data_IF_083433031277
#
_entry.id   IF_083433031277
#
_cell.length_a   1.000
_cell.length_b   1.000
_cell.length_c   1.000
_cell.angle_alpha   90.00
_cell.angle_beta   90.00
_cell.angle_gamma   90.00
#
_symmetry.space_group_name_H-M   'P 1'
#
loop_
_entity.id
_entity.type
_entity.pdbx_description
1 polymer ?
#
# COMPACT_ATOMS: atom_id res chain seq x y z
N UNK A 1 34.75 -4.89 -24.10
CA UNK A 1 33.94 -5.69 -23.41
C UNK A 1 33.07 -4.46 -23.02
N UNK A 2 32.31 -3.50 -23.75
CA UNK A 2 31.52 -2.17 -23.02
C UNK A 2 29.97 -2.97 -22.11
N UNK A 3 30.15 -3.15 -21.14
CA UNK A 3 28.99 -3.31 -20.68
C UNK A 3 28.32 -1.84 -20.22
N UNK A 4 27.08 -1.67 -21.18
CA UNK A 4 25.81 -0.41 -21.02
C UNK A 4 25.50 -1.06 -19.75
N UNK A 5 25.43 -0.82 -19.14
CA UNK A 5 24.16 -0.32 -17.80
C UNK A 5 23.18 0.75 -18.30
N UNK A 6 22.39 -0.05 -18.47
CA UNK A 6 21.13 0.69 -18.54
C UNK A 6 20.51 1.13 -16.91
N UNK A 7 21.14 2.17 -16.79
CA UNK A 7 20.10 3.36 -15.65
C UNK A 7 19.21 3.39 -16.33
N UNK A 8 17.98 2.83 -15.46
CA UNK A 8 16.58 2.98 -15.61
C UNK A 8 16.66 4.46 -14.23
N UNK A 9 16.67 5.37 -14.78
CA UNK A 9 16.63 6.79 -14.48
C UNK A 9 15.22 6.83 -13.91
N UNK A 10 15.11 6.29 -12.25
CA UNK A 10 13.75 6.66 -11.71
C UNK A 10 13.97 7.99 -11.12
N UNK A 11 12.59 8.98 -11.99
CA UNK A 11 13.02 10.18 -11.71
C UNK A 11 11.82 10.24 -10.34
N UNK A 12 12.11 10.66 -9.66
CA UNK A 12 11.10 10.82 -8.33
C UNK A 12 10.04 11.60 -8.78
N UNK A 13 8.87 11.19 -8.41
CA UNK A 13 7.41 12.07 -8.89
C UNK A 13 6.86 12.95 -7.63
N UNK A 14 6.62 13.71 -7.34
CA UNK A 14 5.50 14.33 -6.35
C UNK A 14 4.23 13.78 -6.86
N UNK A 15 3.74 13.38 -5.71
CA UNK A 15 2.36 13.28 -5.33
C UNK A 15 1.39 13.46 -4.50
N UNK A 16 0.51 14.63 -4.64
CA UNK A 16 -0.58 14.68 -3.63
C UNK A 16 -1.04 13.53 -2.85
N UNK A 17 -0.56 13.53 -1.39
CA UNK A 17 -0.89 12.91 -0.65
C UNK A 17 -1.88 13.37 0.61
N UNK A 18 -2.93 13.04 0.96
CA UNK A 18 -3.55 13.72 2.42
C UNK A 18 -3.22 13.51 3.79
N UNK A 19 -2.53 14.38 4.30
CA UNK A 19 -2.45 14.29 5.76
C UNK A 19 -3.32 13.39 6.72
N UNK A 20 -2.58 12.44 7.50
CA UNK A 20 -3.10 11.72 8.43
C UNK A 20 -3.84 12.23 9.26
N UNK A 21 -4.64 11.48 9.93
CA UNK A 21 -6.15 12.73 10.67
C UNK A 21 -5.94 12.16 12.22
N UNK A 22 -4.85 11.47 12.33
CA UNK A 22 -4.53 10.66 13.51
C UNK A 22 -3.53 11.03 14.56
N UNK A 23 -3.20 11.59 15.94
CA UNK A 23 -2.33 11.97 16.17
C UNK A 23 -2.05 11.18 17.42
N UNK A 24 -0.92 11.11 18.29
CA UNK A 24 -0.52 10.74 19.66
C UNK A 24 -0.12 11.09 20.89
N UNK A 25 -1.10 11.46 21.66
CA UNK A 25 -0.57 12.49 22.67
C UNK A 25 1.16 12.19 23.23
N UNK A 26 1.90 13.36 23.46
CA UNK A 26 3.46 13.17 23.86
C UNK A 26 4.54 12.57 22.96
N UNK A 27 3.92 12.00 21.63
CA UNK A 27 4.40 11.74 20.57
C UNK A 27 4.38 13.04 19.62
N UNK A 28 5.67 13.22 18.79
CA UNK A 28 5.75 14.11 17.45
C UNK A 28 4.89 13.94 16.61
N UNK A 29 3.70 14.32 15.64
CA UNK A 29 3.60 14.47 14.65
C UNK A 29 3.77 15.16 13.43
N UNK A 30 4.33 14.66 12.58
CA UNK A 30 3.83 15.35 11.09
C UNK A 30 2.71 15.83 10.45
N UNK A 31 2.41 17.17 10.11
CA UNK A 31 1.48 17.34 9.33
C UNK A 31 1.91 17.70 8.04
N UNK A 32 1.19 16.55 7.33
CA UNK A 32 1.31 16.57 6.06
C UNK A 32 1.23 17.44 4.75
N UNK A 33 1.56 18.63 4.18
CA UNK A 33 1.02 19.18 3.00
C UNK A 33 1.72 19.31 1.65
N UNK A 34 1.17 18.52 0.95
CA UNK A 34 1.85 17.93 -0.63
C UNK A 34 1.02 19.31 -1.36
N UNK A 35 2.12 20.03 -1.97
CA UNK A 35 0.91 20.72 -3.48
C UNK A 35 1.83 20.42 -4.79
N UNK A 36 1.82 19.04 -5.41
CA UNK A 36 2.72 19.25 -6.64
C UNK A 36 2.25 20.20 -7.31
N UNK A 37 4.12 20.69 -8.14
CA UNK A 37 3.40 21.54 -9.12
C UNK A 37 3.65 20.24 -10.83
N UNK A 38 2.83 21.49 -11.17
CA UNK A 38 2.23 20.52 -12.63
C UNK A 38 3.12 20.63 -13.85
N UNK A 39 4.87 21.59 -13.58
CA UNK A 39 5.87 21.55 -14.42
C UNK A 39 6.80 21.32 -13.41
N UNK A 40 7.56 21.24 -13.55
CA UNK A 40 8.63 21.06 -12.51
C UNK A 40 9.59 22.15 -12.66
N UNK A 41 9.94 21.99 -14.18
CA UNK A 41 11.02 23.10 -14.65
C UNK A 41 10.39 24.66 -14.80
N UNK A 42 10.19 25.06 -14.33
CA UNK A 42 8.97 26.34 -13.78
C UNK A 42 9.26 26.70 -12.33
N UNK A 43 10.70 27.72 -12.51
CA UNK A 43 10.94 28.67 -11.01
C UNK A 43 9.54 29.33 -10.85
N UNK A 44 9.53 28.79 -9.74
CA UNK A 44 8.21 29.43 -8.37
C UNK A 44 8.57 30.15 -7.18
N UNK A 45 8.34 31.43 -6.95
CA UNK A 45 7.87 31.75 -5.45
C UNK A 45 7.09 30.96 -4.74
N UNK A 46 7.72 30.26 -3.73
CA UNK A 46 6.32 29.62 -2.95
C UNK A 46 6.54 30.31 -1.31
N UNK A 47 5.17 30.76 -0.71
CA UNK A 47 5.05 31.36 0.14
C UNK A 47 3.74 30.39 0.79
N UNK A 48 3.84 29.83 2.43
CA UNK A 48 3.34 29.06 2.66
C UNK A 48 2.39 29.80 4.07
N UNK A 49 1.43 29.77 4.36
CA UNK A 49 1.06 30.16 5.54
C UNK A 49 -0.36 28.73 6.30
N UNK A 50 -0.08 28.40 7.30
CA UNK A 50 -0.68 27.17 8.43
C UNK A 50 -1.56 28.27 8.80
N UNK A 51 -2.84 27.38 8.84
CA UNK A 51 -3.85 28.02 10.27
C UNK A 51 -4.46 27.09 11.17
N UNK A 52 -4.96 26.98 12.08
CA UNK A 52 -5.76 26.37 12.77
C UNK A 52 -6.55 27.05 13.60
N UNK A 53 -8.19 26.73 12.92
CA UNK A 53 -9.34 27.18 12.40
C UNK A 53 -9.88 26.45 14.52
N UNK A 54 -10.00 28.01 15.24
CA UNK A 54 -11.28 29.09 14.21
C UNK A 54 -10.80 30.37 13.58
N UNK A 55 -9.48 30.78 14.56
CA UNK A 55 -8.88 31.73 13.18
C UNK A 55 -7.41 32.55 13.75
N UNK A 56 -6.45 31.09 13.74
CA UNK A 56 -5.34 31.67 14.35
C UNK A 56 -3.91 30.87 13.21
N UNK A 57 -2.84 32.61 12.59
CA UNK A 57 -1.71 32.18 12.04
C UNK A 57 -1.10 31.19 13.12
N UNK A 58 -0.92 30.16 12.86
CA UNK A 58 0.17 28.85 13.63
C UNK A 58 1.80 28.88 12.91
N UNK A 59 1.65 28.97 11.65
CA UNK A 59 3.04 29.24 10.77
C UNK A 59 3.33 29.83 10.06
N UNK A 60 4.24 30.64 9.30
CA UNK A 60 4.49 31.28 7.82
C UNK A 60 5.44 30.70 7.63
N UNK A 61 6.22 30.23 6.47
CA UNK A 61 6.88 30.60 5.70
C UNK A 61 6.88 30.93 4.49
N UNK A 62 8.24 32.12 3.83
CA UNK A 62 8.32 33.27 2.98
C UNK A 62 9.82 33.03 2.47
N UNK A 63 9.98 32.44 1.76
CA UNK A 63 11.50 32.36 1.34
C UNK A 63 12.29 31.82 2.16
N UNK A 64 13.41 31.86 3.27
CA UNK A 64 13.93 31.53 4.26
C UNK A 64 13.50 32.06 5.50
N UNK A 65 12.61 33.16 5.42
CA UNK A 65 11.74 33.89 6.74
C UNK A 65 11.32 32.93 7.61
N UNK A 66 11.23 31.83 8.54
CA UNK A 66 10.19 31.63 8.93
C UNK A 66 9.82 32.15 10.53
N UNK A 67 8.24 32.44 10.64
CA UNK A 67 7.93 32.91 11.83
C UNK A 67 6.77 32.42 11.88
N UNK A 68 7.25 31.77 13.63
CA UNK A 68 5.83 31.62 14.11
C UNK A 68 5.03 32.33 14.88
N UNK A 69 4.03 32.36 15.12
CA UNK A 69 2.78 33.84 15.38
C UNK A 69 2.20 33.06 17.09
N UNK A 70 1.36 31.91 16.79
CA UNK A 70 0.36 31.12 18.08
C UNK A 70 1.35 30.96 19.46
N UNK A 71 1.20 31.18 20.75
CA UNK A 71 1.61 31.20 21.98
C UNK A 71 1.95 29.41 22.26
N UNK A 72 0.61 29.00 22.14
CA UNK A 72 0.41 27.30 22.32
C UNK A 72 1.55 26.71 21.45
N UNK A 73 1.65 26.75 20.48
CA UNK A 73 2.66 26.20 19.06
C UNK A 73 3.91 26.80 19.32
N UNK A 74 4.25 28.09 19.74
CA UNK A 74 5.64 28.09 20.06
C UNK A 74 6.76 27.38 20.84
N UNK A 75 7.83 27.71 19.66
CA UNK A 75 9.18 26.37 20.48
C UNK A 75 8.51 25.15 19.85
N UNK A 76 7.72 24.55 19.57
CA UNK A 76 7.15 23.41 19.56
C UNK A 76 7.16 23.03 17.93
N UNK A 77 6.64 23.42 17.15
CA UNK A 77 6.94 23.37 15.28
C UNK A 77 7.90 23.38 15.21
N UNK A 78 8.49 22.56 14.11
CA UNK A 78 9.49 22.36 13.13
C UNK A 78 9.26 22.01 11.93
N UNK A 79 10.07 23.00 11.27
CA UNK A 79 9.62 22.71 9.70
C UNK A 79 10.18 21.28 9.15
N UNK A 80 9.44 20.67 8.36
CA UNK A 80 9.67 19.57 7.96
C UNK A 80 9.17 18.86 6.37
N UNK A 81 9.53 20.52 5.27
CA UNK A 81 9.06 20.31 4.44
C UNK A 81 10.20 20.11 3.41
N UNK A 82 10.40 19.77 1.94
CA UNK A 82 10.94 19.46 0.87
C UNK A 82 12.07 20.96 0.39
N UNK A 83 13.20 20.77 -0.08
CA UNK A 83 13.84 21.86 -0.41
C UNK A 83 13.12 22.69 -1.82
N UNK A 84 12.63 21.71 -2.33
CA UNK A 84 11.79 22.17 -3.61
C UNK A 84 10.39 22.91 -3.26
N UNK A 85 10.14 22.71 -2.40
CA UNK A 85 9.07 23.65 -1.32
C UNK A 85 7.73 23.05 -2.01
N UNK A 86 7.20 21.96 -2.78
CA UNK A 86 6.51 20.83 -3.43
C UNK A 86 5.94 20.15 -1.70
N UNK A 87 6.55 19.67 -0.88
CA UNK A 87 6.13 19.22 0.14
C UNK A 87 6.54 20.39 1.44
N UNK A 88 5.23 21.43 2.04
CA UNK A 88 5.30 22.15 3.08
C UNK A 88 4.83 21.88 4.25
N UNK A 89 5.50 20.65 5.01
CA UNK A 89 4.76 20.05 5.70
C UNK A 89 5.43 20.45 6.94
N UNK A 90 4.79 20.65 8.12
CA UNK A 90 5.57 21.22 9.86
C UNK A 90 4.98 19.94 10.62
N UNK A 91 5.66 20.01 11.73
CA UNK A 91 5.84 18.63 12.82
C UNK A 91 5.25 19.55 14.02
N UNK A 92 4.86 19.33 14.39
CA UNK A 92 4.92 19.45 15.83
C UNK A 92 5.22 18.54 17.15
N UNK A 93 6.16 18.93 17.82
CA UNK A 93 6.58 18.25 18.61
C UNK A 93 5.93 18.01 20.04
N UNK A 94 5.60 16.74 20.93
CA UNK A 94 4.70 16.74 22.11
C UNK A 94 3.59 17.05 22.08
N UNK A 95 2.99 16.31 20.54
CA UNK A 95 1.57 16.70 20.57
C UNK A 95 0.52 16.64 22.08
N UNK A 96 -0.41 17.40 22.54
CA UNK A 96 -1.48 17.39 23.69
C UNK A 96 -2.57 17.37 23.23
N UNK A 97 -3.46 17.21 24.12
CA UNK A 97 -5.03 17.05 23.29
C UNK A 97 -5.33 18.41 23.06
N UNK A 98 -4.75 19.67 23.68
CA UNK A 98 -5.77 21.16 22.65
C UNK A 98 -5.32 20.80 21.53
N UNK A 99 -4.32 20.10 20.71
CA UNK A 99 -3.65 20.71 19.35
C UNK A 99 -5.15 20.24 18.55
N UNK A 100 -5.85 19.36 19.00
CA UNK A 100 -6.87 18.74 18.05
C UNK A 100 -7.63 19.73 17.74
N UNK A 101 -8.01 19.53 16.23
CA UNK A 101 -8.74 20.47 15.28
C UNK A 101 -8.60 21.06 14.06
N UNK A 102 -9.28 21.46 13.35
CA UNK A 102 -8.72 22.03 12.05
C UNK A 102 -7.93 22.78 11.54
N UNK A 103 -6.76 21.54 10.75
CA UNK A 103 -6.03 22.71 10.00
C UNK A 103 -6.31 22.98 8.93
N UNK A 104 -5.37 23.84 8.38
CA UNK A 104 -5.53 24.75 7.15
C UNK A 104 -4.12 24.99 6.73
N UNK A 105 -3.42 24.60 5.47
CA UNK A 105 -2.54 25.00 4.87
C UNK A 105 -2.95 25.84 3.32
N UNK A 106 -2.34 27.15 3.47
CA UNK A 106 -2.40 27.66 2.04
C UNK A 106 -1.64 27.72 1.69
N UNK A 107 -0.97 27.66 0.27
CA UNK A 107 0.33 27.90 -0.64
C UNK A 107 -0.19 28.76 -1.64
N UNK A 108 0.46 29.52 -1.36
CA UNK A 108 0.54 30.48 -2.58
C UNK A 108 2.01 30.43 -3.02
N UNK A 109 1.80 30.26 -4.79
CA UNK A 109 2.87 30.47 -5.89
C UNK A 109 2.85 31.29 -6.74
N UNK A 110 4.31 32.09 -6.93
CA UNK A 110 4.43 33.49 -8.51
C UNK A 110 5.37 32.63 -9.16
N UNK A 111 4.93 32.05 -10.14
CA UNK A 111 5.23 31.85 -11.26
C UNK A 111 6.09 33.40 -11.85
N UNK A 112 7.29 33.12 -12.11
CA UNK A 112 8.30 33.82 -12.90
C UNK A 112 8.48 33.29 -14.15
N UNK A 113 7.75 33.93 -15.43
CA UNK A 113 7.58 33.97 -16.56
C UNK A 113 8.43 35.45 -17.32
N UNK A 114 9.05 35.75 -18.12
CA UNK A 114 10.04 36.47 -18.65
C UNK A 114 8.85 37.64 -18.94
N UNK A 115 7.77 37.71 -19.09
CA UNK A 115 6.78 38.59 -18.90
C UNK A 115 5.82 38.84 -18.33
N UNK A 116 5.20 37.80 -17.12
CA UNK A 116 4.07 37.71 -16.59
C UNK A 116 4.53 37.22 -15.37
N UNK A 117 3.81 37.51 -14.25
CA UNK A 117 4.09 36.61 -13.12
C UNK A 117 2.80 36.39 -12.23
N UNK A 118 2.05 35.02 -13.29
CA UNK A 118 0.99 34.89 -12.44
C UNK A 118 1.03 34.10 -11.21
N UNK A 119 0.07 34.31 -10.02
CA UNK A 119 -0.23 33.82 -8.89
C UNK A 119 -1.22 32.72 -8.45
N UNK A 120 -0.82 31.63 -8.42
CA UNK A 120 -1.73 30.52 -8.19
C UNK A 120 -2.20 30.24 -6.40
N UNK A 121 -3.29 30.54 -5.68
CA UNK A 121 -3.35 29.62 -4.27
C UNK A 121 -3.94 28.71 -4.31
N UNK A 122 -3.40 27.48 -3.28
CA UNK A 122 -3.90 26.25 -3.33
C UNK A 122 -3.89 25.77 -1.80
N UNK A 123 -5.57 25.37 -1.58
CA UNK A 123 -5.66 25.26 -0.07
C UNK A 123 -5.92 23.97 0.23
N UNK A 124 -5.27 23.45 1.24
CA UNK A 124 -5.61 21.57 1.90
C UNK A 124 -5.80 21.61 3.10
N UNK A 125 -7.19 21.29 3.67
CA UNK A 125 -7.22 21.05 5.06
C UNK A 125 -7.40 19.57 5.38
N UNK A 126 -7.82 19.64 6.67
CA UNK A 126 -7.57 18.23 7.34
C UNK A 126 -8.44 18.62 8.89
N UNK A 127 -9.03 17.74 9.25
CA UNK A 127 -9.64 17.80 10.65
C UNK A 127 -8.26 16.74 11.72
N UNK A 128 -7.40 17.20 12.86
CA UNK A 128 -6.69 16.40 13.63
C UNK A 128 -7.33 15.79 14.90
N UNK A 129 -7.89 14.18 15.41
CA UNK A 129 -7.39 14.02 16.28
C UNK A 129 -6.51 13.43 17.08
N UNK A 130 -6.72 13.89 17.92
CA UNK A 130 -5.47 13.48 19.41
C UNK A 130 -6.18 12.29 20.16
N UNK A 131 -5.08 11.43 20.37
CA UNK A 131 -5.90 9.53 21.03
C UNK A 131 -4.38 9.42 21.71
N UNK A 132 -5.12 8.83 22.99
CA UNK A 132 -3.88 8.09 24.10
C UNK A 132 -3.04 6.65 23.08
N UNK A 133 -3.48 5.88 22.07
CA UNK A 133 -2.97 5.18 21.35
C UNK A 133 -3.12 5.05 19.94
N UNK A 134 -2.77 4.43 19.15
CA UNK A 134 -2.61 4.34 17.46
C UNK A 134 -3.95 3.56 17.68
N UNK A 135 -4.59 3.78 16.59
CA UNK A 135 -5.77 3.42 15.99
C UNK A 135 -4.70 1.86 15.20
N UNK A 136 -5.76 1.12 15.30
CA UNK A 136 -5.47 -0.29 14.46
C UNK A 136 -5.81 -0.20 12.76
N UNK A 137 -5.06 -0.27 12.17
CA UNK A 137 -5.50 -0.11 10.56
C UNK A 137 -6.06 -1.19 10.28
N UNK A 138 -7.57 -1.13 10.43
CA UNK A 138 -8.78 -2.25 10.37
C UNK A 138 -8.42 -2.75 8.81
N UNK A 139 -7.86 -2.10 7.64
CA UNK A 139 -7.54 -2.41 6.41
C UNK A 139 -6.08 -3.50 6.51
N UNK A 140 -5.27 -2.83 7.14
CA UNK A 140 -3.97 -3.71 7.37
C UNK A 140 -4.81 -5.14 8.06
N UNK A 141 -5.39 -5.00 9.06
CA UNK A 141 -5.72 -6.55 9.88
C UNK A 141 -6.47 -7.10 8.98
N UNK A 142 -7.36 -6.70 8.30
CA UNK A 142 -8.52 -7.16 7.12
C UNK A 142 -7.69 -8.00 6.29
N UNK A 143 -6.85 -7.20 5.24
CA UNK A 143 -6.16 -7.98 4.56
C UNK A 143 -5.05 -8.76 5.30
N UNK A 144 -4.51 -9.34 5.92
CA UNK A 144 -3.86 -10.06 7.06
C UNK A 144 -4.69 -11.19 7.31
N UNK A 145 -5.80 -10.76 7.37
CA UNK A 145 -6.76 -11.94 7.60
C UNK A 145 -7.02 -12.54 6.17
N UNK A 146 -8.00 -11.88 5.16
CA UNK A 146 -7.96 -12.02 4.23
C UNK A 146 -7.41 -13.53 3.67
N UNK A 147 -5.91 -12.42 3.47
CA UNK A 147 -4.61 -13.44 2.92
C UNK A 147 -4.85 -15.00 3.61
N UNK A 148 -4.80 -14.98 4.71
CA UNK A 148 -5.23 -16.54 5.05
C UNK A 148 -5.91 -17.31 5.43
N UNK A 149 -7.06 -16.74 5.11
CA UNK A 149 -8.39 -17.57 4.68
C UNK A 149 -7.96 -18.03 3.13
N UNK A 150 -7.59 -17.16 2.25
CA UNK A 150 -7.19 -17.34 0.83
C UNK A 150 -6.42 -18.82 0.80
N UNK A 151 -5.70 -18.96 1.22
CA UNK A 151 -4.39 -19.99 1.61
C UNK A 151 -4.69 -21.21 2.00
N UNK A 152 -5.98 -20.85 3.36
CA UNK A 152 -6.31 -22.24 3.69
C UNK A 152 -7.43 -23.07 2.64
N UNK A 153 -8.10 -21.81 2.15
CA UNK A 153 -9.04 -22.84 1.20
C UNK A 153 -8.46 -23.10 -0.14
N UNK A 154 -7.06 -22.37 -0.39
CA UNK A 154 -6.19 -22.94 -2.01
C UNK A 154 -5.59 -24.20 -1.74
N UNK A 155 -5.24 -24.46 -0.64
CA UNK A 155 -4.37 -25.29 0.24
C UNK A 155 -4.94 -26.70 0.15
N UNK A 156 -6.80 -26.62 0.94
CA UNK A 156 -7.58 -27.63 0.88
C UNK A 156 -7.95 -28.01 -0.26
N UNK A 157 -7.89 -26.93 -1.24
CA UNK A 157 -8.84 -27.30 -2.70
C UNK A 157 -7.23 -28.34 -3.41
N UNK A 158 -6.01 -27.75 -3.36
CA UNK A 158 -5.11 -28.52 -3.50
C UNK A 158 -4.52 -29.91 -2.94
N UNK A 159 -5.18 -29.97 -1.84
CA UNK A 159 -5.24 -31.50 -0.93
C UNK A 159 -6.23 -32.48 -1.50
N UNK A 160 -7.19 -31.80 -2.03
CA UNK A 160 -8.19 -32.94 -2.29
C UNK A 160 -8.36 -33.09 -4.15
N UNK A 161 -7.71 -31.89 -4.54
CA UNK A 161 -7.33 -32.56 -6.04
C UNK A 161 -6.25 -33.36 -6.14
N UNK A 162 -5.38 -33.20 -4.99
CA UNK A 162 -4.46 -34.52 -5.18
C UNK A 162 -5.03 -35.48 -4.45
N UNK A 163 -5.41 -35.77 -3.53
CA UNK A 163 -5.96 -37.08 -3.46
C UNK A 163 -7.11 -37.37 -4.41
N UNK A 164 -7.81 -36.67 -4.76
CA UNK A 164 -8.79 -37.24 -5.86
C UNK A 164 -8.07 -38.07 -7.32
N UNK A 165 -6.67 -37.48 -7.70
CA UNK A 165 -6.42 -37.53 -8.66
C UNK A 165 -4.97 -38.93 -8.38
N UNK A 166 -4.55 -39.26 -7.31
CA UNK A 166 -4.23 -40.33 -6.28
C UNK A 166 -4.50 -41.54 -6.52
N UNK A 167 -6.07 -41.09 -6.01
CA UNK A 167 -7.01 -42.24 -5.71
C UNK A 167 -7.77 -42.64 -7.33
N UNK A 168 -7.80 -41.95 -7.85
CA UNK A 168 -8.23 -41.97 -9.58
C UNK A 168 -6.83 -42.62 -9.89
N UNK A 169 -5.21 -42.49 -10.22
CA UNK A 169 -4.52 -43.29 -10.94
C UNK A 169 -4.28 -44.56 -9.86
N UNK A 170 -4.67 -44.65 -8.50
CA UNK A 170 -4.52 -46.08 -8.06
C UNK A 170 -5.35 -46.88 -8.44
N UNK A 171 -6.55 -46.57 -9.28
CA UNK A 171 -7.42 -47.51 -9.35
C UNK A 171 -7.09 -48.27 -11.24
N UNK A 172 -6.76 -47.13 -11.71
CA UNK A 172 -6.28 -47.53 -13.35
C UNK A 172 -5.18 -48.26 -12.89
N UNK A 173 -3.96 -48.25 -12.23
CA UNK A 173 -2.59 -48.67 -12.10
C UNK A 173 -2.77 -50.29 -11.36
N UNK A 174 -3.84 -50.56 -10.80
CA UNK A 174 -4.61 -52.11 -10.03
C UNK A 174 -5.13 -52.79 -11.03
N UNK A 175 -6.04 -51.54 -12.24
CA UNK A 175 -6.68 -52.44 -13.49
C UNK A 175 -6.10 -52.41 -14.31
N UNK A 176 -4.58 -52.05 -14.56
CA UNK A 176 -3.49 -52.35 -15.50
C UNK A 176 -2.84 -53.52 -15.49
N UNK A 177 -2.59 -53.84 -13.80
CA UNK A 177 -1.86 -54.74 -13.29
C UNK A 177 -2.66 -56.08 -13.69
N UNK A 178 -3.94 -56.28 -13.28
CA UNK A 178 -5.13 -57.25 -13.47
C UNK A 178 -4.87 -57.03 -14.68
N UNK A 179 -4.92 -57.02 -15.81
CA UNK A 179 -4.97 -56.70 -17.47
C UNK A 179 -3.65 -57.52 -17.44
N UNK A 180 -2.64 -57.12 -17.64
CA UNK A 180 -1.18 -57.82 -17.81
C UNK A 180 -1.03 -59.34 -16.51
N UNK A 181 -1.89 -59.06 -15.34
CA UNK A 181 -1.49 -60.56 -14.96
C UNK A 181 -2.95 -61.67 -15.77
N UNK A 182 -3.76 -61.32 -15.85
CA UNK A 182 -4.66 -61.96 -16.99
C UNK A 182 -3.69 -62.52 -18.07
N UNK A 183 -3.24 -61.61 -19.11
CA UNK A 183 -2.08 -62.22 -19.82
C UNK A 183 -1.38 -63.15 -19.91
N UNK A 184 -0.59 -62.85 -18.39
CA UNK A 184 0.73 -64.09 -18.06
C UNK A 184 0.29 -65.50 -17.38
N UNK A 185 -1.28 -65.63 -17.10
CA UNK A 185 -2.33 -66.71 -16.46
C UNK A 185 -2.26 -67.76 -17.84
N UNK A 186 -1.40 -68.29 -17.81
CA UNK A 186 -1.41 -69.64 -18.56
C UNK A 186 -2.53 -70.47 -18.30
N UNK A 187 -3.55 -70.93 -19.01
CA UNK A 187 -4.06 -72.12 -18.40
C UNK A 187 -3.15 -73.02 -18.68
N UNK A 188 -2.89 -73.64 -18.04
CA UNK A 188 -2.48 -75.48 -17.78
C UNK A 188 -3.59 -76.36 -17.74
N UNK A 189 -4.45 -76.57 -18.75
CA UNK A 189 -5.22 -77.89 -19.24
C UNK A 189 -4.88 -78.08 -20.58
N UNK A 190 -3.88 -79.10 -20.80
CA UNK A 190 -3.52 -80.09 -22.18
C UNK A 190 -4.18 -81.49 -21.49
N UNK A 191 -5.07 -81.97 -21.79
CA UNK A 191 -5.23 -84.07 -22.35
C UNK A 191 -6.36 -84.15 -21.19
N UNK A 192 -7.74 -84.74 -22.09
CA UNK A 192 -8.10 -85.69 -23.06
C UNK A 192 -9.35 -85.34 -23.53
N UNK A 193 -9.62 -85.75 -24.85
CA UNK A 193 -10.44 -85.90 -26.00
C UNK A 193 -11.80 -87.08 -25.13
N UNK A 194 -12.97 -87.57 -25.61
CA UNK A 194 -13.76 -86.95 -26.14
C UNK A 194 -15.48 -87.76 -25.74
N UNK A 195 -16.28 -87.47 -25.70
CA UNK A 195 -17.51 -88.20 -25.94
C UNK A 195 -19.20 -87.04 -25.18
N UNK A 196 -19.55 -87.05 -26.86
CA UNK A 196 -20.77 -86.47 -27.10
C UNK A 196 -22.33 -87.35 -26.46
N UNK A 197 -23.27 -87.05 -26.27
CA UNK A 197 -24.32 -86.39 -26.31
C UNK A 197 -25.59 -86.06 -25.25
N UNK A 198 -26.77 -85.46 -25.56
CA UNK A 198 -28.27 -85.69 -25.50
C UNK A 198 -28.50 -85.14 -24.26
N UNK A 199 -29.20 -83.66 -24.40
CA UNK A 199 -30.68 -83.80 -24.34
C UNK A 199 -31.53 -83.78 -22.77
N UNK A 200 -32.61 -82.97 -22.45
CA UNK A 200 -33.12 -82.25 -23.13
C UNK A 200 -33.40 -80.77 -22.61
#
# INVERSE_FOLDING_TARGET
>A
HTTLKSLFLIRPVCVDVQSDTEAIVGQPKKLTCISCMRREEVKASTFVKWYYTPKEFIYIYQGNNRTEMFEPFKDRLNWNGSQDLQEVSIEIRKVTYNDSGFYECQIRREFGFDFYTPSFVTEKNFTLAVREKASNDTTAIYSEIMMYVLLVFLTFWLLVEMVYCYRKISKSDEQAQDTATNYLAIPSEQKDNPAAPVTE
#
